data_IF_522512320079
#
_entry.id   IF_522512320079
#
_cell.length_a   1.000
_cell.length_b   1.000
_cell.length_c   1.000
_cell.angle_alpha   90.00
_cell.angle_beta   90.00
_cell.angle_gamma   90.00
#
_symmetry.space_group_name_H-M   'P 1'
#
loop_
_entity.id
_entity.type
_entity.pdbx_description
1 polymer ?
#
# COMPACT_ATOMS: atom_id res chain seq x y z
N UNK A 1 -11.68 -21.62 -3.70
CA UNK A 1 -12.69 -21.23 -3.60
C UNK A 1 -13.44 -21.07 -1.92
N UNK A 2 -13.12 -21.67 -1.27
CA UNK A 2 -13.91 -21.80 -0.18
C UNK A 2 -13.05 -21.24 1.15
N UNK A 3 -12.26 -20.99 1.25
CA UNK A 3 -11.54 -20.13 2.03
C UNK A 3 -11.92 -18.88 2.27
N UNK A 4 -12.01 -18.18 1.03
CA UNK A 4 -12.87 -16.77 0.83
C UNK A 4 -13.98 -16.59 1.57
N UNK A 5 -15.27 -18.15 2.07
CA UNK A 5 -16.03 -17.83 3.27
C UNK A 5 -15.88 -17.47 4.36
N UNK A 6 -14.60 -17.95 4.91
CA UNK A 6 -14.03 -17.72 6.20
C UNK A 6 -13.86 -16.29 6.52
N UNK A 7 -13.32 -15.51 5.04
CA UNK A 7 -13.01 -13.95 5.66
C UNK A 7 -14.13 -12.97 5.94
N UNK A 8 -15.30 -13.70 4.92
CA UNK A 8 -16.44 -13.07 5.07
C UNK A 8 -17.02 -13.39 6.94
N UNK A 9 -17.45 -14.78 6.69
CA UNK A 9 -17.75 -15.15 8.37
C UNK A 9 -16.93 -14.18 9.61
N UNK A 10 -15.47 -14.24 9.35
CA UNK A 10 -14.67 -13.65 10.44
C UNK A 10 -14.95 -12.69 10.61
N UNK A 11 -15.03 -11.33 9.59
CA UNK A 11 -15.74 -10.06 9.48
C UNK A 11 -16.82 -9.85 10.17
N UNK A 12 -17.95 -10.59 9.58
CA UNK A 12 -19.04 -10.62 10.19
C UNK A 12 -18.99 -10.82 12.03
N UNK A 13 -18.30 -11.59 12.34
CA UNK A 13 -18.54 -12.11 13.68
C UNK A 13 -17.49 -10.52 14.45
N UNK A 14 -16.97 -10.24 13.65
CA UNK A 14 -16.43 -8.88 14.47
C UNK A 14 -17.25 -7.43 14.01
N UNK A 15 -18.22 -7.63 13.57
CA UNK A 15 -18.82 -6.76 13.53
C UNK A 15 -20.55 -6.75 14.45
N UNK A 16 -20.61 -8.48 14.54
CA UNK A 16 -21.68 -8.51 15.85
C UNK A 16 -21.31 -8.46 16.87
N UNK A 17 -19.86 -8.63 17.36
CA UNK A 17 -19.61 -8.69 18.73
C UNK A 17 -20.57 -10.10 19.41
N UNK A 18 -20.90 -11.32 18.85
CA UNK A 18 -21.56 -11.96 19.14
C UNK A 18 -20.77 -12.75 19.50
N UNK A 19 -21.55 -13.92 20.91
CA UNK A 19 -20.26 -14.92 20.61
C UNK A 19 -20.88 -16.25 19.92
N UNK A 20 -19.98 -16.89 19.17
CA UNK A 20 -20.65 -18.25 18.66
C UNK A 20 -19.49 -19.78 19.32
N UNK A 21 -20.07 -20.95 19.08
CA UNK A 21 -19.62 -21.97 19.53
C UNK A 21 -19.19 -23.51 19.35
N UNK A 22 -17.77 -23.21 18.76
CA UNK A 22 -17.86 -24.71 18.42
C UNK A 22 -18.13 -25.79 19.23
N UNK A 23 -17.62 -27.14 18.72
CA UNK A 23 -17.51 -27.85 19.86
C UNK A 23 -17.07 -28.55 20.77
N UNK A 24 -15.69 -27.23 20.76
CA UNK A 24 -14.80 -27.50 21.50
C UNK A 24 -14.17 -25.61 22.45
N UNK A 25 -14.80 -24.94 21.48
CA UNK A 25 -14.04 -23.06 22.16
C UNK A 25 -15.12 -22.60 21.83
N UNK A 26 -15.63 -21.43 22.86
CA UNK A 26 -16.29 -20.32 22.29
C UNK A 26 -15.27 -19.12 21.72
N UNK A 27 -16.11 -18.56 21.02
CA UNK A 27 -15.27 -17.30 20.40
C UNK A 27 -16.10 -16.22 20.39
N UNK A 28 -15.59 -15.08 20.63
CA UNK A 28 -16.16 -13.76 19.57
C UNK A 28 -15.26 -12.70 19.59
N UNK A 29 -15.50 -12.45 18.36
CA UNK A 29 -14.26 -11.06 18.05
C UNK A 29 -15.25 -10.21 17.89
N UNK A 30 -13.92 -9.43 18.63
CA UNK A 30 -13.87 -8.04 18.90
C UNK A 30 -13.66 -6.37 18.07
N UNK A 31 -13.14 -7.33 16.86
CA UNK A 31 -12.16 -6.28 16.47
C UNK A 31 -11.87 -7.48 15.30
N UNK A 32 -11.93 -7.76 14.03
CA UNK A 32 -11.28 -8.61 12.98
C UNK A 32 -10.24 -8.32 12.43
N UNK A 33 -9.70 -7.50 12.97
CA UNK A 33 -8.60 -6.76 12.29
C UNK A 33 -8.41 -6.31 10.74
N UNK A 34 -7.31 -5.88 10.24
CA UNK A 34 -7.52 -5.76 9.03
C UNK A 34 -7.33 -6.90 7.98
N UNK A 35 -7.70 -7.26 6.75
CA UNK A 35 -7.86 -8.09 6.05
C UNK A 35 -6.32 -7.99 5.31
N UNK A 36 -5.34 -8.80 5.24
CA UNK A 36 -3.87 -8.99 4.85
C UNK A 36 -4.04 -9.06 3.45
N UNK A 37 -3.94 -8.03 2.37
CA UNK A 37 -4.45 -8.29 0.88
C UNK A 37 -2.52 -8.92 0.35
N UNK A 38 -1.68 -9.20 0.95
CA UNK A 38 -0.68 -9.20 0.57
C UNK A 38 0.05 -10.27 1.24
N UNK A 39 1.58 -10.70 1.52
CA UNK A 39 1.96 -12.24 2.51
C UNK A 39 1.89 -12.26 3.77
N UNK A 40 2.01 -13.24 4.57
CA UNK A 40 2.07 -13.30 5.67
C UNK A 40 -0.24 -13.78 6.30
N UNK A 41 0.09 -13.59 7.28
CA UNK A 41 -1.72 -14.28 7.78
C UNK A 41 -2.46 -13.46 7.24
N UNK A 42 -3.81 -14.00 7.00
CA UNK A 42 -5.44 -13.93 6.27
C UNK A 42 -5.59 -12.38 6.75
N UNK A 43 -5.69 -12.29 7.96
CA UNK A 43 -5.99 -10.85 8.99
C UNK A 43 -5.15 -10.29 9.83
N UNK A 44 -4.60 -9.54 10.01
CA UNK A 44 -3.55 -8.64 11.15
C UNK A 44 -4.28 -8.32 12.06
N UNK A 45 -3.57 -8.02 13.02
CA UNK A 45 -4.09 -7.37 14.65
C UNK A 45 -5.38 -7.13 15.13
N UNK A 46 -6.35 -8.50 14.84
CA UNK A 46 -7.04 -8.94 15.21
C UNK A 46 -7.14 -8.96 16.74
N UNK A 47 -8.48 -8.38 17.68
CA UNK A 47 -8.23 -8.75 18.72
C UNK A 47 -10.17 -9.67 19.11
N UNK A 48 -9.88 -10.46 19.80
CA UNK A 48 -10.93 -11.71 19.68
C UNK A 48 -11.00 -12.20 21.18
N UNK A 49 -12.39 -12.77 21.97
CA UNK A 49 -11.77 -13.05 23.23
C UNK A 49 -12.11 -14.89 22.41
N UNK A 50 -11.20 -15.82 23.73
CA UNK A 50 -11.67 -17.61 23.13
C UNK A 50 -11.09 -17.88 24.73
N UNK A 51 -12.64 -18.55 24.95
CA UNK A 51 -13.22 -19.20 26.43
C UNK A 51 -13.28 -18.53 27.48
N UNK A 52 -13.91 -16.96 26.86
CA UNK A 52 -13.34 -15.36 27.81
C UNK A 52 -12.32 -14.98 28.55
N UNK A 53 -11.34 -15.86 27.50
CA UNK A 53 -9.67 -14.67 27.86
C UNK A 53 -9.94 -13.70 26.75
N UNK A 54 -9.11 -12.74 26.54
CA UNK A 54 -8.56 -11.91 25.18
C UNK A 54 -7.58 -12.40 24.90
N UNK A 55 -7.23 -12.27 23.00
CA UNK A 55 -6.06 -12.31 22.85
C UNK A 55 -5.96 -11.39 21.75
N UNK A 56 -4.83 -10.75 21.50
CA UNK A 56 -4.31 -9.81 20.03
C UNK A 56 -3.06 -10.65 19.62
N UNK A 57 -3.58 -10.69 18.30
CA UNK A 57 -2.65 -11.28 17.61
C UNK A 57 -3.65 -11.42 15.56
N UNK A 58 -2.39 -11.91 14.62
CA UNK A 58 -3.14 -12.12 13.33
C UNK A 58 -3.79 -13.19 13.49
N UNK A 59 -4.77 -13.45 12.62
CA UNK A 59 -5.71 -14.56 12.18
C UNK A 59 -5.58 -15.66 11.08
N UNK A 60 -5.32 -17.04 10.81
CA UNK A 60 -4.75 -17.23 9.55
C UNK A 60 -6.08 -18.22 9.29
N UNK A 61 -6.23 -18.15 8.66
CA UNK A 61 -7.64 -19.12 7.81
C UNK A 61 -7.29 -20.40 6.84
N UNK A 62 -8.22 -21.62 7.03
CA UNK A 62 -7.64 -22.37 5.91
C UNK A 62 -8.99 -23.72 5.70
N UNK A 63 -8.97 -24.48 4.70
CA UNK A 63 -10.16 -25.52 4.70
C UNK A 63 -9.91 -26.19 5.69
N UNK A 64 -8.73 -26.61 5.73
CA UNK A 64 -8.44 -28.11 6.82
C UNK A 64 -6.86 -27.31 7.94
N UNK A 65 -7.22 -27.98 8.82
CA UNK A 65 -6.05 -28.12 10.33
C UNK A 65 -5.00 -28.22 9.39
N UNK A 66 -4.77 -29.07 9.00
CA UNK A 66 -3.63 -29.47 8.38
C UNK A 66 -2.83 -29.02 7.46
N UNK A 67 -3.55 -28.11 6.93
CA UNK A 67 -2.92 -26.89 5.56
C UNK A 67 -2.06 -26.07 6.10
N UNK A 68 -1.91 -25.75 7.57
CA UNK A 68 -1.08 -25.27 8.47
C UNK A 68 -0.16 -25.46 7.75
N UNK A 69 0.45 -26.62 7.98
CA UNK A 69 2.32 -27.64 7.81
C UNK A 69 2.11 -27.46 6.35
N UNK A 70 1.02 -27.95 5.61
CA UNK A 70 1.11 -28.34 4.07
C UNK A 70 1.61 -27.21 3.40
N UNK A 71 1.13 -25.63 3.90
CA UNK A 71 1.43 -24.52 3.28
C UNK A 71 3.07 -23.98 4.31
N UNK A 72 3.61 -25.04 5.06
CA UNK A 72 4.25 -24.64 5.88
C UNK A 72 4.64 -23.63 6.94
N UNK A 73 3.29 -22.66 7.09
CA UNK A 73 3.33 -21.51 8.21
C UNK A 73 3.99 -21.70 9.30
N UNK A 74 3.66 -23.36 9.64
CA UNK A 74 4.70 -23.35 10.75
C UNK A 74 6.36 -23.02 11.22
N UNK A 75 7.11 -22.71 9.95
CA UNK A 75 8.06 -22.31 9.84
C UNK A 75 8.02 -21.05 9.31
N UNK A 76 7.58 -20.56 8.82
CA UNK A 76 7.20 -18.91 8.46
C UNK A 76 7.36 -18.14 9.65
N UNK A 77 8.73 -17.23 9.46
CA UNK A 77 8.94 -15.66 10.41
C UNK A 77 7.39 -14.74 10.33
N UNK A 78 7.02 -14.60 9.11
CA UNK A 78 5.56 -14.04 8.99
C UNK A 78 4.71 -14.17 9.60
N UNK A 79 3.89 -15.63 10.16
CA UNK A 79 2.92 -16.22 10.96
C UNK A 79 3.38 -16.41 12.44
N UNK A 80 4.78 -15.51 12.78
CA UNK A 80 4.83 -15.45 13.64
C UNK A 80 3.79 -15.25 15.25
N UNK A 81 2.98 -14.26 14.67
CA UNK A 81 1.88 -13.70 15.43
C UNK A 81 0.75 -14.05 15.29
N UNK A 82 -0.04 -15.08 14.50
CA UNK A 82 -0.68 -15.47 14.46
C UNK A 82 -1.04 -16.05 15.45
N UNK A 83 -2.36 -15.88 16.46
CA UNK A 83 -3.14 -16.00 17.62
C UNK A 83 -4.55 -17.05 17.59
N UNK A 84 -4.52 -16.87 16.05
CA UNK A 84 -6.13 -17.77 16.19
C UNK A 84 -5.45 -18.50 15.00
N UNK A 85 -6.10 -19.69 15.03
CA UNK A 85 -6.36 -20.54 13.07
C UNK A 85 -7.68 -20.64 13.07
N UNK A 86 -8.30 -20.30 11.86
CA UNK A 86 -9.72 -20.64 11.76
C UNK A 86 -9.91 -21.60 10.51
N UNK A 87 -11.02 -22.79 10.63
CA UNK A 87 -10.69 -23.66 9.69
C UNK A 87 -12.17 -23.77 9.65
N UNK A 88 -12.74 -24.47 8.17
CA UNK A 88 -13.55 -24.69 7.32
C UNK A 88 -14.36 -26.55 7.57
N UNK A 89 -13.67 -27.06 8.45
CA UNK A 89 -13.46 -28.27 8.68
C UNK A 89 -13.53 -28.67 10.14
N UNK A 90 -14.55 -29.22 11.35
CA UNK A 90 -13.93 -29.32 12.51
C UNK A 90 -12.37 -29.86 12.54
N UNK A 91 -11.76 -29.28 13.57
CA UNK A 91 -10.29 -29.80 13.90
C UNK A 91 -10.39 -30.77 14.45
N UNK A 92 -8.85 -31.42 13.71
CA UNK A 92 -8.64 -33.05 14.83
C UNK A 92 -7.99 -32.85 16.18
N UNK A 93 -7.73 -34.14 16.57
CA UNK A 93 -7.19 -33.86 17.78
C UNK A 93 -5.37 -33.67 18.09
N UNK A 94 -4.76 -33.07 18.77
CA UNK A 94 -5.35 -31.60 19.43
C UNK A 94 -6.02 -30.75 18.72
N UNK A 95 -7.00 -29.86 18.87
CA UNK A 95 -7.54 -28.82 17.95
C UNK A 95 -6.48 -27.58 18.53
N UNK A 96 -5.60 -27.38 17.85
CA UNK A 96 -4.12 -26.04 17.81
C UNK A 96 -2.99 -27.22 16.76
N UNK A 97 -2.36 -25.82 16.51
CA UNK A 97 -1.18 -25.68 15.46
C UNK A 97 0.06 -25.37 15.82
N UNK A 98 1.12 -26.02 15.60
CA UNK A 98 2.39 -25.54 16.44
C UNK A 98 3.41 -24.77 15.16
N UNK A 99 3.17 -23.31 15.94
CA UNK A 99 4.56 -22.55 14.91
C UNK A 99 5.83 -22.84 15.92
N UNK A 100 6.95 -23.65 15.01
CA UNK A 100 8.10 -23.76 15.19
C UNK A 100 9.09 -22.91 15.56
N UNK A 101 8.75 -21.08 14.84
CA UNK A 101 9.41 -20.03 14.99
C UNK A 101 9.45 -19.81 15.91
N UNK A 102 8.42 -19.32 17.18
CA UNK A 102 8.10 -19.12 18.86
C UNK A 102 8.02 -20.27 19.36
N UNK A 103 8.12 -21.50 18.89
CA UNK A 103 7.54 -22.40 20.02
C UNK A 103 5.87 -22.45 20.63
N UNK A 104 4.87 -21.95 19.82
CA UNK A 104 3.60 -21.65 20.43
C UNK A 104 2.93 -22.75 19.45
N UNK A 105 1.79 -23.01 20.14
CA UNK A 105 0.86 -23.75 20.24
C UNK A 105 -0.14 -22.42 20.01
N UNK A 106 -1.31 -22.83 19.11
CA UNK A 106 -2.32 -21.91 18.55
C UNK A 106 -3.32 -22.27 18.51
N UNK A 107 -4.50 -21.76 18.62
CA UNK A 107 -5.71 -22.94 18.90
C UNK A 107 -6.68 -22.58 17.46
N UNK A 108 -6.80 -23.75 16.67
CA UNK A 108 -7.69 -23.99 16.08
C UNK A 108 -9.30 -24.12 16.37
N UNK A 109 -9.98 -23.21 15.42
CA UNK A 109 -11.48 -23.13 15.41
C UNK A 109 -12.17 -23.21 14.75
N UNK A 110 -13.06 -23.85 14.72
CA UNK A 110 -14.06 -24.35 13.60
C UNK A 110 -15.03 -23.66 13.32
N UNK A 111 -15.02 -22.63 12.45
CA UNK A 111 -16.13 -21.56 11.94
C UNK A 111 -16.93 -21.83 10.47
N UNK A 112 -18.41 -22.31 10.33
CA UNK A 112 -19.32 -22.53 9.51
C UNK A 112 -20.38 -21.52 9.80
N UNK A 113 -21.37 -21.56 8.33
CA UNK A 113 -22.04 -20.08 7.84
C UNK A 113 -23.21 -20.90 9.42
N UNK A 114 -23.25 -21.73 9.46
CA UNK A 114 -24.30 -22.03 10.39
C UNK A 114 -24.58 -21.78 12.25
N UNK A 115 -22.92 -21.17 12.54
CA UNK A 115 -23.34 -20.81 13.80
C UNK A 115 -23.08 -19.35 13.79
N UNK A 116 -22.93 -19.16 12.79
CA UNK A 116 -23.57 -17.27 12.95
C UNK A 116 -25.45 -17.49 13.17
N UNK A 117 -26.13 -16.82 14.61
CA UNK A 117 -27.38 -16.57 14.43
C UNK A 117 -27.94 -16.35 13.21
N UNK A 118 -28.95 -16.79 13.05
CA UNK A 118 -30.28 -16.31 11.89
C UNK A 118 -29.64 -14.98 10.79
N UNK A 119 -29.18 -15.46 9.78
CA UNK A 119 -28.40 -14.33 8.72
C UNK A 119 -28.90 -12.64 9.29
N UNK A 120 -28.65 -11.73 10.14
CA UNK A 120 -28.42 -10.57 10.15
C UNK A 120 -27.80 -10.46 8.96
N UNK A 121 -29.19 -9.99 8.14
CA UNK A 121 -29.35 -9.42 7.38
C UNK A 121 -28.18 -8.39 7.04
N UNK A 122 -27.08 -8.60 6.92
CA UNK A 122 -25.57 -7.96 6.54
C UNK A 122 -25.58 -6.52 5.37
N UNK A 123 -26.04 -4.88 6.29
CA UNK A 123 -25.58 -4.38 5.32
C UNK A 123 -24.66 -4.21 4.18
N UNK A 124 -23.67 -4.63 4.70
CA UNK A 124 -22.24 -4.76 3.83
C UNK A 124 -22.85 -5.31 2.32
N UNK A 125 -23.79 -6.13 2.11
CA UNK A 125 -24.22 -6.43 0.95
C UNK A 125 -25.35 -5.45 0.12
N UNK A 126 -25.96 -5.02 0.81
CA UNK A 126 -26.96 -3.82 0.75
C UNK A 126 -26.79 -2.67 0.47
N UNK A 127 -25.55 -2.08 0.69
CA UNK A 127 -24.66 -0.18 0.25
C UNK A 127 -24.78 -0.70 -1.69
N UNK A 128 -26.02 -0.43 -1.84
CA UNK A 128 -26.13 -0.26 -3.30
C UNK A 128 -27.09 1.18 -3.29
N UNK A 129 -26.22 2.39 -3.28
CA UNK A 129 -27.63 3.26 -3.61
C UNK A 129 -27.83 3.63 -5.05
N UNK A 130 -28.93 3.72 -4.98
CA UNK A 130 -29.96 4.27 -5.97
C UNK A 130 -28.62 4.55 -7.02
N UNK A 131 -29.00 3.71 -8.11
CA UNK A 131 -28.12 3.87 -9.44
C UNK A 131 -27.86 5.00 -9.91
N UNK A 132 -28.85 6.27 -9.91
CA UNK A 132 -28.78 7.40 -10.97
C UNK A 132 -29.45 8.56 -10.04
N UNK A 133 -28.63 8.83 -8.61
CA UNK A 133 -29.06 9.56 -8.09
C UNK A 133 -27.81 11.03 -8.48
N UNK A 134 -28.45 12.25 -8.72
CA UNK A 134 -27.28 13.30 -9.23
C UNK A 134 -26.38 13.46 -8.31
N UNK A 135 -26.71 13.24 -6.75
CA UNK A 135 -25.81 13.82 -5.95
C UNK A 135 -25.09 13.36 -5.83
N UNK A 136 -24.43 11.97 -6.11
CA UNK A 136 -23.06 10.85 -6.11
C UNK A 136 -21.99 11.47 -6.43
N UNK A 137 -21.92 12.23 -7.08
CA UNK A 137 -20.56 12.23 -7.98
C UNK A 137 -20.12 13.58 -7.12
N UNK A 138 -20.69 14.70 -6.41
CA UNK A 138 -20.83 15.51 -5.12
C UNK A 138 -20.24 14.91 -4.65
N UNK A 139 -21.22 13.39 -3.65
CA UNK A 139 -20.63 12.95 -2.45
C UNK A 139 -19.48 12.43 -2.58
N UNK A 140 -18.98 12.05 -3.58
CA UNK A 140 -17.59 11.38 -4.43
C UNK A 140 -16.87 12.53 -4.40
N UNK A 141 -16.73 12.89 -4.89
CA UNK A 141 -16.02 14.52 -4.65
C UNK A 141 -15.24 15.00 -3.46
N UNK A 142 -16.49 15.29 -2.65
CA UNK A 142 -16.59 15.26 -1.34
C UNK A 142 -15.44 14.67 -0.58
N UNK A 143 -15.60 13.14 -0.83
CA UNK A 143 -15.09 12.04 -0.12
C UNK A 143 -13.41 11.97 -0.82
N UNK A 144 -13.15 12.38 -2.01
CA UNK A 144 -12.08 12.10 -2.65
C UNK A 144 -11.19 13.38 -1.57
N UNK A 145 -11.70 14.94 -1.47
CA UNK A 145 -11.10 15.60 -1.06
C UNK A 145 -11.29 15.67 0.48
N UNK A 146 -11.75 14.94 0.93
CA UNK A 146 -11.88 14.45 2.38
C UNK A 146 -10.65 13.85 2.62
N UNK A 147 -10.44 12.74 1.85
CA UNK A 147 -8.85 11.74 1.52
C UNK A 147 -8.06 12.62 1.30
N UNK A 148 -7.78 13.96 0.54
CA UNK A 148 -6.55 14.79 0.16
C UNK A 148 -6.23 15.78 1.46
N UNK A 149 -7.58 16.39 1.88
CA UNK A 149 -7.18 16.92 3.27
C UNK A 149 -6.62 16.16 4.61
N UNK A 150 -7.11 15.04 4.54
CA UNK A 150 -6.15 14.23 5.72
C UNK A 150 -4.80 13.80 5.52
N UNK A 151 -4.39 12.99 3.89
CA UNK A 151 -3.06 13.55 3.53
C UNK A 151 -2.20 14.66 3.51
N UNK A 152 -2.41 16.11 3.67
CA UNK A 152 -2.37 17.40 3.57
C UNK A 152 -2.00 17.45 5.45
N UNK A 153 -3.02 17.34 6.26
CA UNK A 153 -2.90 17.12 7.43
C UNK A 153 -1.43 16.56 7.73
N UNK A 154 -1.16 15.10 7.13
CA UNK A 154 -0.44 14.31 7.76
C UNK A 154 1.16 14.81 7.46
N UNK A 155 1.02 15.50 6.36
CA UNK A 155 2.73 16.01 6.02
C UNK A 155 2.50 17.48 7.04
N UNK A 156 1.63 18.09 6.95
CA UNK A 156 1.86 19.59 7.85
C UNK A 156 2.57 19.31 9.22
N UNK A 157 1.51 17.95 9.47
CA UNK A 157 2.03 17.30 10.79
C UNK A 157 3.70 17.32 10.89
N UNK A 158 3.89 16.49 10.23
CA UNK A 158 5.55 16.23 9.74
C UNK A 158 6.48 17.06 9.74
N UNK A 159 6.23 18.65 9.39
CA UNK A 159 6.99 19.39 8.87
C UNK A 159 7.09 19.80 9.96
N UNK A 160 6.66 19.58 11.24
CA UNK A 160 7.22 20.13 12.97
C UNK A 160 8.56 19.56 12.82
N UNK A 161 8.68 18.23 12.55
CA UNK A 161 10.21 17.47 12.98
C UNK A 161 10.87 17.10 11.69
N UNK A 162 10.87 17.41 10.51
CA UNK A 162 11.86 17.27 9.49
C UNK A 162 10.98 18.44 8.10
N UNK A 163 12.47 18.75 7.20
CA UNK A 163 12.77 20.03 6.32
C UNK A 163 11.64 18.85 5.09
N UNK A 164 10.94 20.17 4.33
CA UNK A 164 10.31 19.80 3.17
C UNK A 164 10.99 18.88 2.42
N UNK A 165 12.32 19.06 2.15
CA UNK A 165 13.01 18.56 0.91
C UNK A 165 12.87 16.63 1.58
N UNK A 166 13.56 16.54 2.53
CA UNK A 166 13.44 15.48 3.41
C UNK A 166 11.81 14.63 3.26
N UNK A 167 10.66 15.26 3.47
CA UNK A 167 9.74 14.75 3.89
C UNK A 167 9.46 14.50 2.15
N UNK A 168 9.55 14.81 1.24
CA UNK A 168 8.98 14.81 -0.01
C UNK A 168 10.39 13.88 -0.55
N UNK A 169 11.61 13.46 -0.27
CA UNK A 169 12.21 12.47 -0.72
C UNK A 169 11.76 11.17 0.23
N UNK A 170 11.83 11.62 1.42
CA UNK A 170 10.74 9.87 2.07
C UNK A 170 9.72 9.87 1.75
N UNK A 171 8.89 10.92 1.18
CA UNK A 171 7.44 10.27 0.50
C UNK A 171 7.59 9.57 -0.65
N UNK A 172 8.16 9.92 -1.41
CA UNK A 172 8.52 9.67 -3.16
C UNK A 172 9.45 8.09 -2.98
N UNK A 173 10.38 8.23 -2.13
CA UNK A 173 10.83 6.70 -1.52
C UNK A 173 9.63 5.37 -1.33
N UNK A 174 9.26 6.10 -0.24
CA UNK A 174 7.67 5.32 0.16
C UNK A 174 7.04 5.01 -1.22
N UNK A 175 6.50 6.00 -1.61
CA UNK A 175 5.75 5.78 -2.85
C UNK A 175 5.71 4.78 -3.76
N UNK A 176 7.08 4.86 -4.15
CA UNK A 176 8.24 3.21 -4.94
C UNK A 176 7.71 2.39 -4.35
N UNK A 177 7.77 2.06 -2.86
CA UNK A 177 7.51 0.56 -2.63
C UNK A 177 6.12 0.01 -2.45
N UNK A 178 5.23 0.64 -2.99
CA UNK A 178 3.94 0.05 -3.10
C UNK A 178 3.82 -0.36 -1.24
N UNK A 179 2.16 -0.71 -1.43
CA UNK A 179 1.98 -1.33 0.28
C UNK A 179 2.84 -1.97 0.74
N UNK A 180 3.48 -3.13 0.07
CA UNK A 180 4.48 -4.04 0.50
C UNK A 180 5.94 -3.57 1.19
N UNK A 181 6.68 -2.79 0.24
CA UNK A 181 8.03 -1.94 0.74
C UNK A 181 7.80 -0.79 1.09
N UNK A 182 6.55 -0.04 1.03
CA UNK A 182 6.54 1.49 1.30
C UNK A 182 7.50 1.76 3.11
N UNK A 183 7.43 0.88 3.59
CA UNK A 183 8.09 1.01 5.10
C UNK A 183 9.66 1.10 4.51
N UNK A 184 10.13 -0.06 3.99
CA UNK A 184 11.16 -0.25 3.92
C UNK A 184 12.24 0.98 2.92
N UNK A 185 11.23 1.20 1.97
CA UNK A 185 11.79 2.46 0.81
C UNK A 185 12.14 3.89 2.15
N UNK A 186 10.94 4.14 2.52
CA UNK A 186 10.82 5.03 3.85
C UNK A 186 12.32 4.93 5.14
N UNK A 187 12.22 3.56 5.02
CA UNK A 187 14.10 3.28 6.43
C UNK A 187 15.29 4.14 5.46
N UNK A 188 14.66 3.21 4.23
CA UNK A 188 15.72 3.41 3.64
C UNK A 188 16.20 5.48 3.09
N UNK A 189 15.24 5.84 2.95
CA UNK A 189 15.27 7.16 3.08
C UNK A 189 15.44 8.05 4.32
N UNK A 190 15.55 7.35 5.89
CA UNK A 190 16.41 7.79 6.41
C UNK A 190 17.62 7.61 6.96
N UNK A 191 17.84 6.29 6.14
CA UNK A 191 19.71 5.68 6.53
C UNK A 191 20.42 6.55 5.29
N UNK A 192 19.63 7.17 4.13
CA UNK A 192 20.78 7.98 3.24
C UNK A 192 19.82 9.83 3.46
N UNK A 193 20.02 9.83 4.09
CA UNK A 193 19.10 11.80 4.45
C UNK A 193 19.38 12.34 3.31
N UNK A 194 18.73 13.22 3.26
CA UNK A 194 18.72 14.34 1.78
C UNK A 194 19.97 15.23 1.71
N UNK A 195 20.69 15.43 3.21
CA UNK A 195 21.77 16.73 3.67
C UNK A 195 22.65 15.11 2.97
N UNK A 196 23.10 14.05 2.75
CA UNK A 196 23.93 13.52 2.18
C UNK A 196 23.79 13.33 0.95
N UNK A 197 22.65 13.27 0.80
CA UNK A 197 21.92 13.15 -0.93
C UNK A 197 22.33 14.11 -1.42
N UNK A 198 21.95 15.45 -1.50
CA UNK A 198 22.66 16.69 -2.23
C UNK A 198 24.30 16.75 -2.24
N UNK A 199 25.23 16.50 -1.17
CA UNK A 199 26.57 16.29 -1.36
C UNK A 199 27.23 16.19 -2.39
N UNK A 200 26.16 14.27 -2.74
CA UNK A 200 26.90 13.03 -3.71
C UNK A 200 26.18 13.74 -5.04
N UNK A 201 25.57 14.40 -4.87
CA UNK A 201 24.52 14.97 -6.64
C UNK A 201 26.08 16.22 -6.68
N UNK A 202 26.24 16.79 -5.81
CA UNK A 202 27.07 17.85 -6.23
C UNK A 202 28.50 17.56 -6.73
N UNK A 203 28.84 16.03 -6.34
CA UNK A 203 30.48 15.29 -6.62
C UNK A 203 30.81 15.17 -8.01
N UNK A 204 31.78 15.56 -8.42
CA UNK A 204 32.03 15.25 -9.74
C UNK A 204 32.59 13.91 -10.13
N UNK A 205 32.37 12.82 -9.22
CA UNK A 205 32.61 11.50 -9.51
C UNK A 205 31.16 10.33 -9.63
N UNK A 206 29.96 11.59 -10.09
CA UNK A 206 28.48 11.23 -9.74
C UNK A 206 27.86 10.54 -11.37
N UNK A 207 27.88 9.02 -11.74
CA UNK A 207 27.07 8.21 -12.33
C UNK A 207 25.88 7.43 -11.60
N UNK A 208 25.34 7.10 -12.55
CA UNK A 208 24.26 6.41 -12.32
C UNK A 208 24.19 4.96 -11.72
N UNK A 209 25.30 4.36 -12.04
CA UNK A 209 26.08 2.69 -11.40
C UNK A 209 26.64 3.35 -9.62
N UNK A 210 27.58 4.37 -9.85
CA UNK A 210 27.63 4.59 -8.32
C UNK A 210 26.78 5.19 -7.20
N UNK A 211 25.66 6.10 -8.15
CA UNK A 211 24.82 6.27 -6.79
C UNK A 211 23.59 4.90 -6.38
N UNK A 212 23.23 3.90 -7.60
CA UNK A 212 22.57 3.11 -7.23
C UNK A 212 23.50 2.03 -6.64
N UNK A 213 24.89 1.93 -6.40
CA UNK A 213 25.38 0.96 -5.78
C UNK A 213 25.63 1.53 -3.79
N UNK A 214 25.74 2.61 -4.22
CA UNK A 214 25.58 3.01 -2.58
C UNK A 214 23.92 3.24 -2.29
N UNK A 215 22.80 3.40 -2.92
CA UNK A 215 21.64 3.03 -2.56
C UNK A 215 21.29 1.71 -2.40
N UNK A 216 21.64 1.12 -3.13
CA UNK A 216 21.68 -0.74 -3.26
C UNK A 216 22.11 -1.27 -2.09
N UNK A 217 23.79 -1.00 -1.76
CA UNK A 217 24.10 -1.57 -0.73
C UNK A 217 23.54 -0.70 0.80
N UNK A 218 23.20 -0.04 0.60
CA UNK A 218 22.57 0.52 2.26
C UNK A 218 21.03 0.13 2.08
N UNK A 219 20.27 -0.20 1.31
CA UNK A 219 19.57 -0.92 0.82
C UNK A 219 19.25 -3.29 1.39
N UNK A 220 20.88 -3.59 1.92
CA UNK A 220 21.18 -4.76 2.17
C UNK A 220 21.27 -5.39 0.52
N UNK A 221 21.02 -4.78 -1.08
CA UNK A 221 21.01 -5.67 -1.93
C UNK A 221 22.39 -5.77 -2.49
N UNK A 222 23.72 -6.26 -1.72
CA UNK A 222 24.84 -6.06 -2.32
C UNK A 222 25.76 -7.16 -0.77
N UNK A 223 24.83 -7.40 -0.24
CA UNK A 223 25.32 -8.48 0.57
C UNK A 223 26.29 -9.91 0.40
N UNK A 224 25.69 -10.47 -0.57
CA UNK A 224 26.25 -11.79 -0.92
C UNK A 224 27.06 -11.14 -2.13
N UNK A 225 27.71 -11.90 -2.29
CA UNK A 225 28.58 -12.43 -3.77
C UNK A 225 27.99 -12.47 -5.38
N UNK A 226 28.39 -11.49 -5.76
CA UNK A 226 27.12 -11.34 -6.88
C UNK A 226 27.78 -12.33 -8.37
N UNK A 227 27.19 -12.89 -8.71
CA UNK A 227 27.64 -13.66 -9.91
C UNK A 227 28.08 -12.90 -11.52
N UNK A 228 26.70 -12.03 -12.03
CA UNK A 228 27.18 -11.27 -13.00
C UNK A 228 28.13 -10.11 -12.89
N UNK A 229 28.85 -9.80 -13.80
CA UNK A 229 29.65 -8.61 -13.91
C UNK A 229 29.01 -7.12 -13.33
N UNK A 230 27.77 -7.14 -13.72
CA UNK A 230 27.15 -5.66 -13.35
C UNK A 230 27.12 -5.90 -12.24
N UNK A 231 26.49 -6.67 -11.59
CA UNK A 231 26.16 -6.03 -9.35
C UNK A 231 27.78 -6.86 -9.03
N UNK A 232 28.12 -7.15 -9.76
CA UNK A 232 29.89 -7.55 -9.09
C UNK A 232 30.81 -5.96 -9.33
N UNK A 233 30.69 -5.38 -9.98
CA UNK A 233 31.01 -3.84 -10.25
C UNK A 233 30.24 -3.18 -9.03
N UNK A 234 29.02 -3.26 -8.97
CA UNK A 234 28.16 -2.68 -8.12
C UNK A 234 28.68 -2.80 -6.79
N UNK A 235 28.43 -4.13 -6.30
CA UNK A 235 29.27 -4.45 -5.14
C UNK A 235 30.66 -3.84 -4.43
N UNK A 236 31.64 -4.34 -5.75
CA UNK A 236 32.94 -3.10 -4.95
C UNK A 236 33.14 -2.07 -4.30
N UNK A 237 32.13 -1.32 -5.80
CA UNK A 237 32.22 0.14 -5.58
C UNK A 237 31.71 0.83 -3.96
N UNK A 238 30.56 0.06 -3.90
CA UNK A 238 29.68 -0.34 -2.51
C UNK A 238 31.06 -0.49 -1.38
N UNK A 239 31.41 -1.38 -1.62
CA UNK A 239 32.56 -2.11 -0.37
C UNK A 239 33.43 -1.19 0.31
N UNK A 240 34.01 -0.84 -1.42
CA UNK A 240 34.87 0.59 -1.24
C UNK A 240 34.76 1.88 -0.37
N UNK A 241 33.02 2.07 -0.69
CA UNK A 241 32.72 3.62 0.03
C UNK A 241 31.48 3.27 1.03
N UNK A 242 30.98 2.05 1.68
CA UNK A 242 30.61 1.99 2.83
C UNK A 242 30.79 2.49 3.89
N UNK A 243 31.98 2.77 3.98
CA UNK A 243 31.94 3.70 5.68
C UNK A 243 32.10 4.97 5.34
N UNK A 244 32.14 5.57 4.05
CA UNK A 244 31.33 7.00 4.18
C UNK A 244 30.16 7.06 4.41
N UNK A 245 29.34 6.10 4.41
CA UNK A 245 27.73 6.03 4.64
C UNK A 245 27.37 6.67 5.88
N UNK A 246 26.75 7.82 5.76
CA UNK A 246 26.26 8.11 7.37
C UNK A 246 25.42 7.03 8.51
N UNK A 247 24.55 6.15 8.30
CA UNK A 247 24.71 5.07 8.56
C UNK A 247 24.66 3.64 8.34
N UNK A 248 24.32 2.38 9.04
CA UNK A 248 24.01 1.03 8.55
C UNK A 248 23.07 0.49 7.88
N UNK A 249 23.24 -0.03 6.77
CA UNK A 249 22.30 -0.79 5.68
C UNK A 249 21.21 -1.54 6.60
N UNK A 250 20.24 -1.40 5.63
CA UNK A 250 19.46 -2.22 6.18
C UNK A 250 19.26 -3.84 5.80
N UNK A 251 18.67 -4.70 6.67
CA UNK A 251 18.57 -6.02 6.21
C UNK A 251 17.93 -6.47 5.52
N UNK A 252 18.14 -7.46 4.40
CA UNK A 252 17.27 -8.13 3.48
C UNK A 252 16.08 -8.54 3.93
N UNK A 253 15.76 -9.06 5.06
CA UNK A 253 14.53 -9.75 5.65
C UNK A 253 13.17 -8.43 5.43
N UNK A 254 13.87 -6.92 5.68
CA UNK A 254 12.83 -6.27 5.62
C UNK A 254 12.30 -5.70 4.57
N UNK A 255 12.90 -6.60 3.15
CA UNK A 255 12.18 -6.56 2.10
C UNK A 255 11.31 -7.25 1.80
N UNK A 256 10.05 -7.40 1.19
CA UNK A 256 9.25 -8.22 0.67
C UNK A 256 9.53 -8.30 -0.73
N UNK A 257 9.83 -9.53 -0.92
CA UNK A 257 10.54 -9.42 -2.59
C UNK A 257 9.35 -10.39 -3.09
N UNK A 258 8.72 -11.36 -2.55
CA UNK A 258 7.38 -12.64 -2.79
C UNK A 258 6.31 -11.78 -3.29
N UNK A 259 5.99 -12.62 -4.53
CA UNK A 259 4.30 -12.02 -4.84
C UNK A 259 4.64 -10.33 -5.42
N UNK A 260 5.79 -9.66 -5.90
CA UNK A 260 5.54 -8.39 -6.02
C UNK A 260 5.88 -9.14 -8.02
N UNK A 261 5.13 -7.77 -7.85
CA UNK A 261 5.24 -7.44 -10.21
C UNK A 261 6.68 -7.00 -10.61
N UNK A 262 7.22 -8.19 -11.29
CA UNK A 262 8.68 -7.45 -11.67
C UNK A 262 9.08 -6.04 -11.88
N UNK A 263 7.87 -5.16 -12.71
CA UNK A 263 8.05 -3.85 -12.79
C UNK A 263 8.03 -2.99 -11.34
N UNK A 264 7.51 -3.69 -10.21
CA UNK A 264 7.36 -2.96 -9.03
C UNK A 264 8.34 -3.69 -7.57
N UNK A 265 9.29 -4.63 -8.60
CA UNK A 265 10.36 -5.11 -7.86
C UNK A 265 10.98 -4.00 -6.86
N UNK A 266 11.59 -3.76 -5.53
CA UNK A 266 12.40 -3.43 -5.08
C UNK A 266 13.56 -2.38 -5.85
N UNK A 267 14.38 -3.47 -6.45
CA UNK A 267 15.78 -3.36 -7.27
C UNK A 267 15.66 -1.86 -8.27
N UNK A 268 14.35 -2.96 -9.10
CA UNK A 268 14.37 -1.83 -10.58
C UNK A 268 13.64 -0.21 -9.68
N UNK A 269 12.80 -0.10 -8.79
CA UNK A 269 12.20 0.61 -8.26
C UNK A 269 13.37 1.72 -7.66
N UNK A 270 14.23 1.44 -6.97
CA UNK A 270 15.70 2.22 -6.81
C UNK A 270 16.51 2.73 -8.10
N UNK A 271 16.41 1.49 -9.06
CA UNK A 271 16.91 2.01 -10.13
C UNK A 271 15.92 3.20 -10.74
N UNK A 272 14.63 3.54 -10.89
CA UNK A 272 13.91 4.56 -11.13
C UNK A 272 14.17 5.46 -10.31
N UNK A 273 14.12 5.46 -9.47
CA UNK A 273 14.87 6.51 -8.41
C UNK A 273 16.43 7.58 -8.46
N UNK A 274 17.02 6.55 -8.72
CA UNK A 274 18.30 7.09 -9.13
C UNK A 274 18.59 7.86 -10.77
N UNK A 275 17.48 7.52 -11.48
CA UNK A 275 17.41 7.73 -13.02
C UNK A 275 16.87 9.02 -12.77
N UNK A 276 15.86 9.17 -12.16
CA UNK A 276 15.40 10.64 -11.98
C UNK A 276 15.91 11.69 -11.04
N UNK A 277 16.61 11.21 -10.24
CA UNK A 277 18.27 12.12 -9.36
C UNK A 277 19.02 12.69 -10.58
N UNK A 278 19.06 11.63 -11.98
CA UNK A 278 20.28 11.72 -12.61
C UNK A 278 19.37 13.14 -13.58
N UNK A 279 18.56 12.70 -14.08
CA UNK A 279 17.67 13.41 -15.34
C UNK A 279 17.42 15.14 -14.32
N UNK A 280 17.24 14.96 -12.86
CA UNK A 280 16.54 15.98 -12.21
C UNK A 280 18.15 16.91 -12.27
N UNK A 281 19.52 16.45 -11.86
CA UNK A 281 20.71 16.24 -11.30
C UNK A 281 20.41 17.51 -10.05
N UNK A 282 19.33 17.18 -9.11
CA UNK A 282 19.15 17.62 -7.72
C UNK A 282 18.25 16.91 -7.18
N UNK A 283 17.68 17.02 -6.38
CA UNK A 283 16.40 16.92 -5.89
C UNK A 283 15.11 16.90 -6.50
N UNK A 284 14.43 16.30 -6.95
CA UNK A 284 12.92 16.70 -8.01
C UNK A 284 12.08 17.55 -7.75
N UNK A 285 11.95 18.22 -6.40
CA UNK A 285 10.93 18.40 -5.83
C UNK A 285 11.06 20.26 -6.45
N UNK A 286 11.98 21.16 -6.69
CA UNK A 286 12.50 22.26 -7.00
C UNK A 286 11.59 22.13 -8.71
N UNK A 287 11.97 21.33 -10.09
CA UNK A 287 11.63 21.20 -10.72
C UNK A 287 10.18 20.83 -11.05
N UNK A 288 9.46 20.05 -10.19
CA UNK A 288 8.48 20.14 -10.13
C UNK A 288 7.32 20.86 -9.78
N UNK A 289 7.97 21.39 -8.28
CA UNK A 289 7.74 22.89 -8.15
C UNK A 289 7.25 23.94 -8.82
N UNK A 290 8.06 23.95 -9.95
CA UNK A 290 7.91 25.12 -10.60
C UNK A 290 7.41 24.83 -12.09
N UNK A 291 7.27 23.52 -12.40
CA UNK A 291 6.19 23.15 -13.32
C UNK A 291 4.78 23.11 -13.06
N UNK A 292 4.44 23.34 -11.90
CA UNK A 292 3.10 23.16 -11.37
C UNK A 292 2.91 25.32 -10.98
N UNK A 293 3.55 25.68 -10.57
CA UNK A 293 3.58 26.96 -10.61
C UNK A 293 3.13 28.01 -11.32
N UNK A 294 3.71 27.44 -12.77
CA UNK A 294 3.25 27.95 -13.76
C UNK A 294 1.31 27.89 -14.06
N UNK A 295 0.74 27.30 -13.52
CA UNK A 295 -0.65 27.06 -13.59
C UNK A 295 -1.35 26.74 -14.50
N UNK A 296 -0.66 26.77 -15.42
CA UNK A 296 -0.79 25.95 -17.08
C UNK A 296 -2.39 25.03 -16.67
N UNK A 297 -3.31 25.01 -18.04
CA UNK A 297 -4.25 24.46 -18.13
C UNK A 297 -3.73 22.81 -18.02
N UNK A 298 -5.10 22.45 -17.40
CA UNK A 298 -4.54 20.78 -17.07
C UNK A 298 -4.21 19.80 -18.35
N UNK A 299 -4.81 19.31 -19.50
CA UNK A 299 -4.01 19.21 -20.82
C UNK A 299 -2.64 19.41 -20.70
N UNK A 300 -2.39 20.52 -20.17
CA UNK A 300 -0.59 21.16 -21.17
C UNK A 300 0.24 20.51 -19.55
N UNK A 301 -0.37 21.19 -18.38
CA UNK A 301 0.57 20.85 -17.32
C UNK A 301 0.49 19.15 -17.64
N UNK A 302 -0.27 18.18 -16.93
CA UNK A 302 -0.41 16.82 -17.67
C UNK A 302 0.99 16.17 -18.23
N UNK A 303 0.63 17.02 -19.63
CA UNK A 303 1.61 16.23 -20.67
C UNK A 303 3.11 16.82 -20.41
N UNK A 304 3.33 18.07 -19.56
CA UNK A 304 4.49 18.38 -19.30
C UNK A 304 5.12 17.32 -17.75
N UNK A 305 4.12 16.89 -16.82
CA UNK A 305 4.40 16.26 -16.19
C UNK A 305 5.12 15.14 -16.39
N UNK A 306 4.00 14.29 -17.66
CA UNK A 306 4.33 13.25 -18.09
C UNK A 306 5.39 12.95 -18.72
N UNK A 307 6.09 14.15 -19.59
CA UNK A 307 7.36 14.13 -19.89
C UNK A 307 8.56 14.57 -19.38
N UNK A 308 8.20 14.61 -17.73
CA UNK A 308 8.91 14.85 -16.70
C UNK A 308 9.54 13.44 -16.33
N UNK A 309 8.27 12.62 -16.26
CA UNK A 309 9.01 11.38 -15.39
C UNK A 309 9.04 10.33 -16.85
N UNK A 310 9.31 10.88 -18.25
CA UNK A 310 9.42 10.15 -19.43
C UNK A 310 11.05 9.74 -18.95
N UNK A 311 11.66 8.62 -18.45
CA UNK A 311 13.12 8.16 -18.23
C UNK A 311 13.17 6.85 -19.10
N UNK A 312 13.68 6.80 -20.09
CA UNK A 312 14.15 5.60 -20.61
C UNK A 312 15.11 4.53 -19.48
N UNK A 313 14.61 3.04 -19.38
CA UNK A 313 15.42 2.38 -18.79
C UNK A 313 16.77 2.03 -19.47
N UNK A 314 17.99 2.12 -18.43
CA UNK A 314 19.05 1.93 -19.14
C UNK A 314 19.09 0.15 -19.45
N UNK A 315 20.30 -0.07 -20.09
CA UNK A 315 20.41 -1.51 -20.79
C UNK A 315 20.19 -2.68 -19.92
N UNK A 316 21.10 -2.44 -18.73
CA UNK A 316 21.11 -3.80 -17.59
C UNK A 316 19.49 -3.70 -17.31
N UNK A 317 18.99 -2.28 -16.62
CA UNK A 317 17.28 -2.84 -16.09
C UNK A 317 16.35 -2.59 -17.78
N UNK A 318 16.77 -2.82 -18.66
CA UNK A 318 15.71 -2.72 -19.98
C UNK A 318 15.66 -4.62 -20.14
N UNK A 319 16.90 -5.41 -19.12
CA UNK A 319 16.66 -6.80 -19.07
C UNK A 319 16.39 -7.13 -17.89
N UNK A 320 16.63 -6.61 -16.62
CA UNK A 320 16.45 -7.19 -15.61
C UNK A 320 15.63 -6.10 -14.64
N UNK A 321 14.87 -6.85 -13.64
CA UNK A 321 14.28 -6.23 -13.01
C UNK A 321 14.54 -6.58 -11.35
N UNK A 322 15.03 -7.40 -11.13
CA UNK A 322 16.01 -7.82 -9.94
C UNK A 322 17.99 -7.79 -10.80
N UNK A 323 18.94 -7.47 -9.82
CA UNK A 323 20.25 -7.87 -9.99
C UNK A 323 20.06 -9.46 -9.64
N UNK A 324 21.42 -10.01 -10.56
CA UNK A 324 21.60 -11.07 -11.12
C UNK A 324 20.47 -12.01 -11.56
N UNK A 325 19.35 -11.09 -12.18
CA UNK A 325 18.17 -12.17 -12.32
C UNK A 325 18.26 -12.23 -13.71
N UNK A 326 17.72 -13.68 -13.91
CA UNK A 326 18.20 -14.32 -15.84
C UNK A 326 17.10 -12.89 -16.43
N UNK A 327 17.96 -12.69 -17.37
CA UNK A 327 17.45 -11.34 -18.37
C UNK A 327 15.99 -11.81 -19.07
N UNK A 328 14.79 -11.11 -19.39
CA UNK A 328 14.15 -10.78 -19.77
C UNK A 328 13.90 -10.66 -21.47
N UNK A 329 12.80 -11.26 -22.10
CA UNK A 329 13.00 -10.99 -23.28
C UNK A 329 12.56 -9.55 -23.70
N UNK A 330 11.18 -8.99 -23.19
CA UNK A 330 10.69 -8.10 -23.16
C UNK A 330 10.40 -6.97 -21.59
N UNK A 331 11.14 -6.42 -21.86
CA UNK A 331 11.28 -5.46 -20.37
C UNK A 331 10.55 -4.28 -20.57
N UNK A 332 10.67 -3.18 -19.63
CA UNK A 332 10.04 -2.19 -19.69
C UNK A 332 10.69 -1.12 -20.29
N UNK A 333 9.98 -0.56 -21.50
CA UNK A 333 10.86 0.70 -22.09
C UNK A 333 11.30 2.01 -21.52
N UNK A 334 10.90 1.96 -20.16
CA UNK A 334 10.88 3.68 -19.27
C UNK A 334 10.55 2.83 -17.86
N UNK A 335 11.05 3.80 -16.73
CA UNK A 335 11.12 3.31 -15.12
C UNK A 335 9.36 3.72 -14.58
N UNK A 336 9.20 4.71 -15.21
CA UNK A 336 7.80 5.09 -14.52
C UNK A 336 6.65 5.30 -15.87
N UNK A 337 5.87 4.33 -15.41
CA UNK A 337 4.19 4.13 -16.66
C UNK A 337 3.46 5.10 -15.79
N UNK A 338 2.15 5.70 -16.51
CA UNK A 338 1.38 6.18 -16.12
C UNK A 338 0.69 6.26 -14.91
N UNK A 339 0.12 4.71 -14.74
CA UNK A 339 -0.24 4.56 -13.27
C UNK A 339 0.59 5.04 -12.05
N UNK A 340 2.17 4.65 -12.21
CA UNK A 340 2.56 5.17 -11.31
C UNK A 340 3.32 6.42 -10.95
N UNK A 341 3.07 7.25 -12.00
CA UNK A 341 3.46 8.64 -12.04
C UNK A 341 1.98 9.03 -11.05
N UNK A 342 0.95 8.78 -11.71
CA UNK A 342 -0.13 9.60 -11.22
C UNK A 342 -0.61 8.83 -9.92
N UNK A 343 -0.03 7.81 -9.50
CA UNK A 343 0.01 7.43 -7.59
C UNK A 343 1.11 8.49 -6.74
N UNK A 344 2.12 8.48 -7.50
CA UNK A 344 3.00 9.85 -7.36
C UNK A 344 2.60 11.27 -6.78
N UNK A 345 1.78 11.57 -8.09
CA UNK A 345 0.99 13.19 -7.81
C UNK A 345 0.17 12.96 -6.97
N UNK A 346 -0.56 11.66 -6.97
CA UNK A 346 -2.01 11.84 -5.55
C UNK A 346 -1.76 11.49 -4.22
N UNK A 347 -0.82 10.51 -3.67
CA UNK A 347 -0.10 10.23 -2.72
C UNK A 347 1.38 11.35 -2.38
N UNK A 348 2.30 12.29 -3.12
CA UNK A 348 2.83 12.58 -2.59
C UNK A 348 3.33 14.29 -2.86
N UNK A 349 3.15 14.16 -4.59
CA UNK A 349 3.46 15.84 -4.87
C UNK A 349 2.50 17.18 -4.78
N UNK A 350 1.18 16.36 -5.13
CA UNK A 350 -0.12 17.48 -4.76
C UNK A 350 -0.28 17.99 -3.43
N UNK A 351 -0.30 16.57 -2.72
CA UNK A 351 -0.56 17.02 -1.14
C UNK A 351 0.67 17.75 -0.53
N UNK A 352 2.30 17.11 -1.10
CA UNK A 352 2.95 18.16 -0.59
C UNK A 352 3.19 19.76 -1.16
N UNK A 353 3.15 19.65 -2.21
CA UNK A 353 2.34 21.33 -2.96
C UNK A 353 1.50 22.16 -2.23
N UNK A 354 0.58 21.34 -1.76
CA UNK A 354 -0.66 21.97 -0.97
C UNK A 354 0.26 22.27 0.34
N UNK A 355 0.46 22.14 0.86
CA UNK A 355 1.30 22.34 2.44
C UNK A 355 2.17 23.40 1.78
N UNK A 356 2.73 23.76 0.90
CA UNK A 356 3.70 24.53 0.74
C UNK A 356 2.85 26.19 0.60
N UNK A 357 1.98 25.85 -0.77
CA UNK A 357 0.89 26.63 -0.93
C UNK A 357 -0.06 27.41 0.48
N UNK A 358 -0.63 26.55 1.52
CA UNK A 358 -0.97 26.78 2.37
C UNK A 358 -0.08 27.87 2.89
N UNK A 359 1.22 26.88 3.30
CA UNK A 359 2.29 28.19 4.03
C UNK A 359 2.68 29.70 3.63
N UNK A 360 2.83 29.87 2.78
CA UNK A 360 2.60 30.71 1.75
C UNK A 360 1.19 31.67 1.22
N UNK A 361 0.17 31.32 2.09
CA UNK A 361 -1.06 31.84 1.73
C UNK A 361 -1.36 32.20 0.14
N UNK A 362 -1.05 31.60 -0.56
CA UNK A 362 -1.43 31.41 -2.19
C UNK A 362 -2.52 30.68 -2.69
N UNK A 363 -3.76 31.17 -2.45
CA UNK A 363 -5.29 30.14 -2.30
C UNK A 363 -5.68 30.13 -3.42
N UNK A 364 -5.23 31.03 -4.73
CA UNK A 364 -4.90 30.76 -6.09
C UNK A 364 -4.58 29.46 -6.68
N UNK A 365 -3.28 29.09 -5.70
CA UNK A 365 -2.70 28.07 -5.93
C UNK A 365 -3.19 26.46 -5.18
N UNK A 366 -4.04 26.98 -4.22
CA UNK A 366 -4.18 25.69 -3.51
C UNK A 366 -5.92 25.64 -4.30
N UNK A 367 -6.74 26.47 -4.65
CA UNK A 367 -7.55 25.74 -5.64
C UNK A 367 -7.02 25.32 -6.52
N UNK A 368 -6.18 25.86 -7.52
CA UNK A 368 -5.10 24.94 -8.53
C UNK A 368 -5.25 23.21 -8.49
N UNK A 369 -4.53 23.14 -7.00
CA UNK A 369 -3.85 21.82 -7.44
C UNK A 369 -5.33 21.21 -6.83
N UNK A 370 -5.95 21.66 -6.01
CA UNK A 370 -7.33 20.99 -5.51
C UNK A 370 -7.76 20.36 -6.92
N UNK A 371 -8.06 21.59 -8.04
CA UNK A 371 -8.61 21.13 -9.13
C UNK A 371 -7.57 19.69 -9.53
N UNK A 372 -6.44 20.06 -10.02
CA UNK A 372 -5.56 19.25 -10.31
C UNK A 372 -5.92 17.57 -10.15
N UNK A 373 -6.02 17.42 -8.76
CA UNK A 373 -5.95 16.62 -8.54
C UNK A 373 -7.21 15.65 -8.53
N UNK A 374 -8.58 16.37 -8.52
CA UNK A 374 -9.55 16.02 -8.91
C UNK A 374 -9.96 15.03 -10.28
N UNK A 375 -9.06 15.80 -11.39
CA UNK A 375 -9.52 15.98 -12.73
C UNK A 375 -8.19 14.78 -12.68
N UNK A 376 -7.70 14.50 -12.39
CA UNK A 376 -6.52 13.27 -12.96
C UNK A 376 -7.38 11.89 -13.65
N UNK A 377 -7.02 11.45 -14.80
CA UNK A 377 -7.47 10.94 -15.21
C UNK A 377 -7.38 9.16 -14.26
N UNK A 378 -8.13 8.49 -14.74
CA UNK A 378 -8.26 7.16 -14.14
C UNK A 378 -7.23 6.08 -15.17
N UNK A 379 -6.47 5.43 -14.14
CA UNK A 379 -5.22 4.93 -14.27
C UNK A 379 -5.15 3.48 -14.28
N UNK A 380 -5.81 2.90 -12.90
CA UNK A 380 -5.73 1.71 -12.78
C UNK A 380 -7.39 1.20 -11.89
N UNK A 381 -7.85 0.13 -11.65
CA UNK A 381 -8.87 -0.28 -11.02
C UNK A 381 -8.36 -0.80 -9.91
N UNK A 382 -8.83 -0.34 -8.67
CA UNK A 382 -8.62 -0.84 -7.44
C UNK A 382 -9.22 -2.23 -7.20
N UNK A 383 -8.62 -3.26 -7.37
CA UNK A 383 -9.35 -4.47 -8.06
C UNK A 383 -10.07 -5.27 -6.43
N UNK A 384 -9.28 -4.66 -5.83
CA UNK A 384 -9.57 -5.16 -4.02
C UNK A 384 -10.88 -4.40 -3.99
N UNK A 385 -11.17 -3.09 -4.13
CA UNK A 385 -12.03 -1.76 -3.63
C UNK A 385 -13.27 -2.59 -4.25
N UNK A 386 -13.00 -3.43 -5.73
CA UNK A 386 -14.23 -3.44 -6.60
C UNK A 386 -15.23 -4.81 -6.00
N UNK A 387 -14.52 -5.28 -5.01
CA UNK A 387 -15.29 -6.67 -4.67
C UNK A 387 -16.19 -5.93 -3.36
N UNK A 388 -15.86 -4.86 -2.59
CA UNK A 388 -16.33 -3.99 -1.83
C UNK A 388 -17.70 -2.88 -2.23
N UNK A 389 -17.19 -2.88 -3.27
CA UNK A 389 -18.43 -1.39 -3.98
C UNK A 389 -18.86 -2.55 -5.35
N UNK A 390 -19.33 -3.53 -5.26
CA UNK A 390 -20.11 -4.09 -6.75
C UNK A 390 -20.60 -3.01 -7.86
N UNK A 391 -21.20 -1.85 -7.18
CA UNK A 391 -21.70 -1.03 -8.14
C UNK A 391 -20.98 -0.05 -8.42
N UNK A 392 -19.84 0.17 -8.36
CA UNK A 392 -18.69 0.83 -8.94
C UNK A 392 -18.28 1.16 -10.44
N UNK A 393 -18.92 0.43 -11.55
CA UNK A 393 -18.63 0.56 -12.63
C UNK A 393 -19.64 1.63 -13.09
N UNK A 394 -20.97 1.84 -12.78
CA UNK A 394 -21.53 2.52 -12.73
C UNK A 394 -21.20 4.07 -12.70
N UNK A 395 -20.90 4.37 -11.42
CA UNK A 395 -20.10 5.49 -10.65
C UNK A 395 -19.03 6.09 -11.40
N UNK A 396 -18.07 4.82 -11.91
CA UNK A 396 -16.67 5.26 -12.36
C UNK A 396 -17.04 6.21 -13.59
N UNK A 397 -18.43 5.67 -14.56
CA UNK A 397 -18.31 6.26 -15.87
C UNK A 397 -19.47 7.58 -16.01
N UNK A 398 -20.08 7.79 -14.63
CA UNK A 398 -20.46 9.15 -14.42
C UNK A 398 -19.36 9.95 -14.23
N UNK A 399 -18.34 9.86 -12.74
CA UNK A 399 -17.32 10.18 -13.10
C UNK A 399 -15.84 9.62 -12.95
N UNK A 400 -15.66 9.67 -14.33
CA UNK A 400 -14.05 8.77 -14.53
C UNK A 400 -12.64 9.40 -14.48
N UNK A 401 -12.80 9.67 -13.22
CA UNK A 401 -11.54 10.22 -12.48
C UNK A 401 -10.96 9.42 -11.50
N UNK A 402 -9.01 9.82 -11.81
CA UNK A 402 -8.35 8.70 -10.30
C UNK A 402 -9.29 9.59 -8.50
N UNK A 403 -9.71 10.24 -8.47
CA UNK A 403 -10.28 10.80 -7.58
C UNK A 403 -11.69 10.36 -7.23
N UNK A 404 -12.22 9.56 -7.90
CA UNK A 404 -13.47 8.55 -7.55
C UNK A 404 -12.68 7.10 -6.68
N UNK A 405 -11.32 6.54 -7.05
CA UNK A 405 -10.58 5.40 -6.26
C UNK A 405 -10.52 6.40 -4.78
N UNK A 406 -10.13 7.59 -5.28
CA UNK A 406 -9.65 7.95 -3.39
C UNK A 406 -10.82 8.05 -2.82
N UNK A 407 -11.95 8.60 -3.45
CA UNK A 407 -13.50 8.69 -2.50
C UNK A 407 -13.48 6.82 -1.89
N UNK A 408 -13.68 6.10 -2.54
CA UNK A 408 -13.86 4.61 -2.70
C UNK A 408 -13.26 4.23 -1.32
N UNK A 409 -11.86 4.58 -1.13
CA UNK A 409 -10.99 4.27 -0.63
C UNK A 409 -10.95 4.84 1.19
N UNK A 410 -11.42 6.36 0.97
CA UNK A 410 -12.15 7.28 1.84
C UNK A 410 -13.60 6.47 2.49
N UNK A 411 -14.56 6.39 1.65
CA UNK A 411 -15.55 5.57 2.74
C UNK A 411 -15.50 4.23 3.01
N UNK A 412 -14.60 3.57 2.18
CA UNK A 412 -13.83 2.13 2.63
C UNK A 412 -13.67 2.22 4.21
N UNK A 413 -12.70 3.12 4.69
CA UNK A 413 -11.62 3.74 5.60
C UNK A 413 -12.76 3.84 6.84
N UNK A 414 -13.28 4.79 6.22
CA UNK A 414 -14.06 5.74 7.25
C UNK A 414 -15.16 5.57 7.87
N UNK A 415 -16.14 4.76 6.90
CA UNK A 415 -17.50 4.19 7.03
C UNK A 415 -17.57 2.47 7.31
N UNK A 416 -17.18 1.85 5.87
CA UNK A 416 -17.52 0.77 5.65
C UNK A 416 -16.72 0.04 6.66
N UNK A 417 -15.58 -0.11 6.73
CA UNK A 417 -15.02 -0.99 7.81
C UNK A 417 -15.18 -0.90 9.11
N UNK A 418 -15.50 0.78 9.77
CA UNK A 418 -15.97 0.85 10.97
C UNK A 418 -16.99 0.29 11.02
N UNK A 419 -18.00 0.04 10.21
CA UNK A 419 -19.68 -0.30 10.59
C UNK A 419 -20.82 0.83 10.27
N UNK A 420 -20.18 1.94 10.10
CA UNK A 420 -20.91 3.57 10.67
C UNK A 420 -21.81 3.56 9.57
N UNK A 421 -22.58 2.70 9.10
CA UNK A 421 -23.40 3.06 7.62
C UNK A 421 -24.30 3.90 8.26
N UNK A 422 -25.26 4.55 9.30
CA UNK A 422 -26.18 5.60 9.75
C UNK A 422 -25.01 6.89 9.41
N UNK A 423 -23.97 7.72 9.71
CA UNK A 423 -23.29 8.00 9.49
C UNK A 423 -22.64 8.62 7.80
N UNK A 424 -22.89 7.31 7.11
CA UNK A 424 -22.19 7.60 5.71
C UNK A 424 -23.07 8.19 4.66
N UNK A 425 -22.53 9.05 3.73
CA UNK A 425 -22.83 10.17 3.23
C UNK A 425 -23.84 9.23 2.10
N UNK A 426 -23.53 8.36 1.80
CA UNK A 426 -24.24 7.06 0.68
C UNK A 426 -26.10 6.93 1.37
N UNK A 427 -25.92 6.87 2.90
CA UNK A 427 -26.74 6.37 3.44
C UNK A 427 -28.35 6.78 2.99
N UNK A 428 -28.67 8.08 3.04
CA UNK A 428 -29.48 8.48 2.52
C UNK A 428 -29.62 8.31 0.81
N UNK A 429 -29.54 8.40 0.16
CA UNK A 429 -29.47 7.07 -1.18
C UNK A 429 -29.40 6.12 -1.59
N UNK A 430 -29.58 5.44 -0.20
CA UNK A 430 -30.12 3.88 0.25
C UNK A 430 -30.84 3.50 -0.68
N UNK A 431 -31.83 2.23 -1.17
CA UNK A 431 -32.83 2.36 -1.66
C UNK A 431 -33.61 1.44 -0.93
N UNK A 432 -34.18 2.03 0.15
CA UNK A 432 -34.96 1.63 1.17
C UNK A 432 -35.90 0.61 1.50
N UNK A 433 -36.34 0.42 -0.30
CA UNK A 433 -37.00 -1.16 -0.99
C UNK A 433 -37.07 -1.79 -0.86
N UNK A 434 -36.50 -2.56 -0.42
CA UNK A 434 -35.97 -4.19 0.34
C UNK A 434 -35.60 -4.20 1.78
N UNK A 435 -36.18 -3.50 2.24
CA UNK A 435 -36.01 -4.45 3.95
C UNK A 435 -37.25 -4.78 4.09
N UNK A 436 -38.40 -5.07 3.06
CA UNK A 436 -39.68 -5.47 3.53
C UNK A 436 -40.15 -6.21 2.34
N UNK A 437 -39.91 -7.54 2.09
CA UNK A 437 -39.89 -8.40 1.60
C UNK A 437 -39.28 -9.52 1.91
#
# INVERSE_FOLDING_TARGET
MQEKQLYALWQALGRSGQWVRDARHRLRVLDAGALNLSFGPDFTGACFELDGTRFYGDVEMHVKQSDWYRHRHHLDPFYKNVALHVVLTPPEDPAQVLSRVNQRFIPSFFLNAQMLPSPVQHPALHCQPASESPDIPAILEHLALRRFKLKIRAFYRQLSSVSLEQLFYASLLRALGYPNNAAAFELLAQRLPVAWLKRQLNSPFFGFEQLYALYAGQAGFLTMPRPDPYSRQLQLFYEEHRFELPTESLFPEQWQFAGVRAVNHPHFRLAAWVALLQKAQDLPFSQIYHLFARRLPFPQLLQEVLLYFKIPVSDYWARHYRLASAPVVHGSKFYFGRARIFEILTNVVLPLLTVRALRSHSDGFLAYLQNFYLWLPPVTTYRSLTRYFPWWKGYQALWPRHAFWQALLQLNSEFCHAGACEQCPLQRLLDKSRYFD
#
